data_IF_918252821755
#
_entry.id   IF_918252821755
#
_cell.length_a   1.000
_cell.length_b   1.000
_cell.length_c   1.000
_cell.angle_alpha   90.00
_cell.angle_beta   90.00
_cell.angle_gamma   90.00
#
_symmetry.space_group_name_H-M   'P 1'
#
loop_
_entity.id
_entity.type
_entity.pdbx_description
1 polymer ?
#
# COMPACT_ATOMS: atom_id res chain seq x y z
N UNK A 1 4.04 19.49 -1.31
CA UNK A 1 2.76 17.97 -0.98
C UNK A 1 2.87 17.46 -1.48
N UNK A 2 3.61 16.07 -1.77
CA UNK A 2 3.59 14.55 -2.66
C UNK A 2 2.15 14.36 -2.54
N UNK A 3 1.47 13.64 -3.11
CA UNK A 3 0.79 12.41 -3.17
C UNK A 3 1.74 11.03 -3.29
N UNK A 4 1.51 10.38 -2.95
CA UNK A 4 2.26 8.93 -2.74
C UNK A 4 0.87 7.81 -3.19
N UNK A 5 0.96 6.86 -4.50
CA UNK A 5 0.50 5.57 -4.17
C UNK A 5 1.44 4.64 -4.24
N UNK A 6 1.31 3.36 -3.18
CA UNK A 6 1.88 2.18 -3.53
C UNK A 6 0.91 1.04 -4.03
N UNK A 7 1.13 0.60 -5.03
CA UNK A 7 0.20 -0.39 -5.59
C UNK A 7 1.26 -2.00 -5.37
N UNK A 8 -0.05 -2.40 -4.73
CA UNK A 8 0.10 -4.19 -4.86
C UNK A 8 -0.42 -4.66 -5.78
N UNK A 9 0.41 -5.92 -6.51
CA UNK A 9 -0.01 -7.27 -6.99
C UNK A 9 -0.65 -7.91 -5.96
N UNK A 10 -1.72 -8.73 -6.39
CA UNK A 10 -2.33 -9.55 -4.98
C UNK A 10 -2.84 -10.85 -5.87
N UNK A 11 -2.63 -12.10 -5.28
CA UNK A 11 -3.33 -13.28 -5.68
C UNK A 11 -4.43 -13.19 -6.14
N UNK A 12 -4.99 -13.91 -7.64
CA UNK A 12 -6.66 -13.80 -7.54
C UNK A 12 -7.83 -13.92 -6.72
N UNK A 13 -8.72 -12.99 -6.76
CA UNK A 13 -9.61 -13.18 -5.79
C UNK A 13 -9.28 -12.58 -4.02
N UNK A 14 -7.94 -12.31 -3.75
CA UNK A 14 -7.90 -11.88 -2.43
C UNK A 14 -7.73 -10.61 -2.27
N UNK A 15 -7.54 -9.43 -3.14
CA UNK A 15 -7.94 -8.01 -3.14
C UNK A 15 -8.60 -7.38 -2.65
N UNK A 16 -10.06 -7.86 -1.84
CA UNK A 16 -10.43 -7.13 -0.42
C UNK A 16 -9.33 -7.87 0.35
N UNK A 17 -9.44 -9.17 0.75
CA UNK A 17 -8.44 -9.38 1.93
C UNK A 17 -7.72 -8.64 2.22
N UNK A 18 -6.68 -8.43 1.15
CA UNK A 18 -5.38 -7.34 1.41
C UNK A 18 -5.68 -5.95 1.38
N UNK A 19 -6.84 -5.98 1.16
CA UNK A 19 -7.03 -4.42 1.22
C UNK A 19 -7.29 -3.86 2.99
N UNK A 20 -8.14 -4.92 3.33
CA UNK A 20 -8.57 -5.01 4.67
C UNK A 20 -6.80 -4.89 5.82
N UNK A 21 -6.18 -6.02 5.07
CA UNK A 21 -4.81 -6.24 5.99
C UNK A 21 -4.11 -4.88 6.07
N UNK A 22 -4.15 -3.99 4.85
CA UNK A 22 -3.19 -3.13 4.33
C UNK A 22 -3.80 -2.14 5.05
N UNK A 23 -5.26 -1.90 5.27
CA UNK A 23 -5.71 -0.66 6.22
C UNK A 23 -5.64 -0.88 7.47
N UNK A 24 -5.34 -1.90 8.12
CA UNK A 24 -5.01 -2.11 9.50
C UNK A 24 -3.52 -1.56 9.42
N UNK A 25 -2.61 -2.43 8.81
CA UNK A 25 -1.00 -1.89 9.00
C UNK A 25 -1.08 -0.20 8.53
N UNK A 26 -1.82 0.20 7.88
CA UNK A 26 -1.79 1.95 7.00
C UNK A 26 -2.25 2.80 8.39
N UNK A 27 -3.02 2.08 9.08
CA UNK A 27 -3.55 2.76 10.62
C UNK A 27 -2.51 2.59 11.67
N UNK A 28 -2.16 0.95 11.39
CA UNK A 28 -0.77 1.24 12.89
C UNK A 28 0.19 2.32 12.46
N UNK A 29 0.52 2.68 11.20
CA UNK A 29 1.53 3.67 11.14
C UNK A 29 1.10 5.16 11.14
N UNK A 30 -0.51 5.47 11.09
CA UNK A 30 -1.02 6.59 10.75
C UNK A 30 -0.88 6.60 11.90
N UNK A 31 -1.21 5.70 13.72
CA UNK A 31 -1.19 6.26 14.84
C UNK A 31 0.09 6.45 15.47
N UNK A 32 0.97 5.65 14.81
CA UNK A 32 2.52 6.03 15.24
C UNK A 32 3.23 7.30 14.99
N UNK A 33 2.52 8.01 14.01
CA UNK A 33 2.83 9.00 13.95
C UNK A 33 3.99 9.26 12.19
N UNK A 34 4.14 8.16 12.05
CA UNK A 34 5.16 7.59 11.20
C UNK A 34 4.39 7.86 9.64
N UNK A 35 3.50 8.11 9.35
CA UNK A 35 2.41 8.64 8.30
C UNK A 35 1.31 8.92 8.27
N UNK A 36 1.31 10.35 7.06
CA UNK A 36 -0.58 10.77 7.58
C UNK A 36 -1.35 9.29 7.04
N UNK A 37 -2.38 9.70 6.95
CA UNK A 37 -3.67 8.76 7.37
C UNK A 37 -3.65 8.45 5.49
N UNK A 38 -4.06 7.01 5.52
CA UNK A 38 -3.57 6.57 3.79
C UNK A 38 -5.20 6.02 3.35
N UNK A 39 -5.40 6.28 2.26
CA UNK A 39 -6.33 6.16 1.33
C UNK A 39 -6.41 4.23 0.90
N UNK A 40 -6.84 3.63 1.50
CA UNK A 40 -7.21 2.36 0.76
C UNK A 40 -8.17 1.52 0.11
N UNK A 41 -7.63 1.67 -1.36
CA UNK A 41 -8.73 0.84 -2.04
C UNK A 41 -8.07 0.25 -3.26
N UNK A 42 -9.52 -1.05 -3.83
CA UNK A 42 -8.42 -2.33 -4.40
C UNK A 42 -9.67 -2.07 -5.86
N UNK A 43 -8.94 -3.23 -6.79
CA UNK A 43 -9.49 -3.58 -8.22
C UNK A 43 -9.53 -5.06 -7.62
N UNK A 44 -10.44 -5.55 -7.67
CA UNK A 44 -11.09 -7.26 -7.94
C UNK A 44 -10.71 -7.74 -9.59
N UNK A 45 -11.14 -8.91 -9.15
CA UNK A 45 -10.64 -9.60 -10.58
C UNK A 45 -11.39 -9.58 -11.49
N UNK A 46 -12.99 -9.09 -11.31
CA UNK A 46 -14.18 -8.97 -11.89
C UNK A 46 -14.31 -7.55 -12.50
N UNK A 47 -13.43 -6.47 -11.92
CA UNK A 47 -13.79 -5.13 -12.83
C UNK A 47 -13.83 -5.08 -13.88
N UNK A 48 -14.64 -3.99 -14.43
CA UNK A 48 -14.31 -3.97 -16.08
C UNK A 48 -13.15 -2.84 -15.60
N UNK A 49 -12.21 -3.07 -15.63
CA UNK A 49 -10.44 -2.41 -15.98
C UNK A 49 -10.02 -2.94 -16.60
N UNK A 50 -8.98 -2.34 -17.66
CA UNK A 50 -7.72 -2.98 -18.51
C UNK A 50 -6.99 -4.10 -17.22
N UNK A 51 -6.33 -5.44 -17.84
CA UNK A 51 -6.23 -6.32 -17.34
C UNK A 51 -5.13 -6.50 -16.45
N UNK A 52 -4.59 -5.56 -17.06
CA UNK A 52 -3.06 -5.06 -15.66
C UNK A 52 -3.35 -4.16 -14.54
N UNK A 53 -4.41 -3.92 -14.54
CA UNK A 53 -5.48 -3.36 -13.33
C UNK A 53 -6.03 -4.45 -11.94
N UNK A 54 -6.36 -5.54 -12.89
CA UNK A 54 -6.99 -6.14 -11.61
C UNK A 54 -6.36 -6.84 -10.73
N UNK A 55 -6.87 -7.41 -9.72
CA UNK A 55 -6.29 -7.91 -8.26
C UNK A 55 -5.49 -6.58 -7.91
N UNK A 56 -5.23 -5.74 -8.20
CA UNK A 56 -4.78 -4.50 -7.25
C UNK A 56 -4.84 -4.41 -5.76
N UNK A 57 -4.04 -4.03 -4.99
CA UNK A 57 -4.30 -2.61 -4.16
C UNK A 57 -3.66 -1.57 -4.63
N UNK A 58 -4.35 -0.67 -3.54
CA UNK A 58 -3.68 0.32 -3.56
C UNK A 58 -3.78 1.49 -2.23
N UNK A 59 -2.15 2.03 -1.72
CA UNK A 59 -2.38 2.41 -0.58
C UNK A 59 -1.78 4.13 -1.07
N UNK A 60 -2.42 4.78 -0.77
CA UNK A 60 -2.29 6.56 -1.25
C UNK A 60 -2.08 7.45 0.20
N UNK A 61 -1.13 7.65 0.53
CA UNK A 61 -1.16 8.99 1.10
C UNK A 61 -0.14 10.79 0.90
N UNK A 62 -0.43 11.80 1.71
CA UNK A 62 0.33 12.66 0.99
C UNK A 62 1.14 13.02 2.19
N UNK A 63 2.47 13.55 1.99
CA UNK A 63 3.52 13.98 2.53
C UNK A 63 3.91 15.17 2.20
N UNK A 64 4.38 16.62 2.83
CA UNK A 64 5.63 17.25 2.60
C UNK A 64 6.95 16.95 1.87
N UNK A 65 7.65 15.35 2.70
CA UNK A 65 8.92 15.23 2.91
C UNK A 65 8.64 13.47 2.09
N UNK A 66 9.63 13.22 0.73
CA UNK A 66 9.91 11.72 0.72
C UNK A 66 11.07 11.69 1.28
N UNK A 67 11.23 10.92 1.82
CA UNK A 67 12.03 10.46 2.98
C UNK A 67 12.73 8.82 3.45
N UNK A 68 13.76 8.42 3.39
CA UNK A 68 14.22 7.02 3.61
C UNK A 68 13.44 6.34 4.18
N UNK A 69 12.77 5.29 4.57
CA UNK A 69 12.38 4.42 5.62
C UNK A 69 13.53 4.29 6.52
N UNK A 70 14.65 3.82 5.95
CA UNK A 70 15.45 3.55 6.85
C UNK A 70 16.46 4.96 7.41
N UNK A 71 15.99 6.02 7.44
CA UNK A 71 17.11 7.23 7.90
C UNK A 71 17.21 7.07 9.93
N UNK A 72 18.07 7.69 9.77
CA UNK A 72 18.07 7.37 11.43
C UNK A 72 16.93 7.90 12.10
N UNK A 73 16.77 7.13 13.50
CA UNK A 73 15.89 7.16 14.56
C UNK A 73 14.33 7.15 14.06
N UNK A 74 14.17 6.53 12.55
CA UNK A 74 12.56 6.37 12.06
C UNK A 74 12.55 4.89 13.08
N UNK A 75 11.74 4.68 13.85
CA UNK A 75 10.82 3.91 14.06
C UNK A 75 9.90 2.69 13.67
N UNK A 76 9.95 1.95 13.07
CA UNK A 76 9.07 0.92 12.25
C UNK A 76 7.83 0.29 13.63
N UNK A 77 6.43 0.90 13.57
CA UNK A 77 5.59 0.02 14.56
C UNK A 77 5.36 -1.21 14.30
N UNK A 78 5.32 -2.05 15.41
CA UNK A 78 4.72 -3.31 15.20
C UNK A 78 3.56 -3.16 14.69
N UNK A 79 3.34 -4.48 13.37
CA UNK A 79 2.09 -4.53 12.69
C UNK A 79 1.36 -5.97 13.34
N UNK A 80 1.84 -6.42 14.21
CA UNK A 80 1.50 -7.55 14.41
C UNK A 80 1.82 -8.48 13.51
N UNK A 81 0.33 -9.61 13.28
CA UNK A 81 0.80 -10.39 12.13
C UNK A 81 0.03 -9.88 10.87
N UNK A 82 -0.53 -9.24 10.71
CA UNK A 82 -1.27 -8.02 10.10
C UNK A 82 -0.14 -7.65 8.44
N UNK A 83 0.21 -7.04 8.88
CA UNK A 83 1.43 -7.04 7.60
C UNK A 83 2.49 -8.88 6.42
N UNK A 84 2.54 -9.61 7.67
CA UNK A 84 3.21 -11.30 7.31
C UNK A 84 1.94 -11.29 6.57
N UNK A 85 0.19 -11.74 7.03
CA UNK A 85 -0.87 -11.97 6.70
C UNK A 85 -0.74 -11.62 5.23
N UNK A 86 -0.63 -10.02 5.09
CA UNK A 86 -0.60 -9.39 3.85
C UNK A 86 0.13 -9.90 2.82
N UNK A 87 1.45 -10.02 2.84
CA UNK A 87 2.74 -10.54 2.33
C UNK A 87 1.93 -11.96 2.13
N UNK A 88 1.33 -12.58 2.25
CA UNK A 88 1.12 -13.80 2.11
C UNK A 88 0.14 -13.93 0.67
N UNK A 89 -0.45 -12.61 0.62
CA UNK A 89 -1.50 -12.82 -0.50
C UNK A 89 -1.43 -12.20 -1.96
N UNK A 90 0.19 -11.56 -1.76
CA UNK A 90 0.89 -11.22 -2.81
C UNK A 90 0.93 -11.91 -4.16
N UNK A 91 1.08 -11.17 -4.89
CA UNK A 91 1.56 -12.31 -6.30
C UNK A 91 3.18 -11.62 -6.93
N UNK A 92 3.52 -13.27 -6.51
CA UNK A 92 5.42 -12.32 -7.29
C UNK A 92 5.36 -13.11 -8.44
N UNK A 93 4.45 -13.57 -9.50
CA UNK A 93 4.84 -14.92 -10.60
C UNK A 93 5.10 -14.03 -11.65
N UNK A 94 5.38 -12.49 -11.92
CA UNK A 94 6.00 -12.09 -13.02
C UNK A 94 7.00 -11.07 -12.66
N UNK A 95 7.12 -10.81 -11.28
CA UNK A 95 8.26 -9.85 -10.75
C UNK A 95 7.80 -8.66 -9.73
N UNK A 96 8.17 -7.80 -9.22
CA UNK A 96 8.43 -6.91 -8.36
C UNK A 96 6.56 -6.94 -7.71
N UNK A 97 6.55 -7.42 -6.24
CA UNK A 97 4.91 -7.63 -5.78
C UNK A 97 3.88 -6.18 -5.69
N UNK A 98 4.87 -5.14 -5.97
CA UNK A 98 4.32 -3.48 -5.02
C UNK A 98 5.46 -2.87 -6.35
N UNK A 99 5.14 -1.53 -6.70
CA UNK A 99 5.77 -0.21 -6.79
C UNK A 99 5.00 0.83 -6.38
N UNK A 100 5.76 1.60 -6.24
CA UNK A 100 5.37 3.20 -5.74
C UNK A 100 5.51 4.19 -7.21
N UNK A 101 4.75 4.96 -6.97
CA UNK A 101 4.59 6.26 -7.59
C UNK A 101 4.49 7.31 -6.58
N UNK A 102 4.21 8.48 -7.28
CA UNK A 102 4.15 10.04 -6.82
C UNK A 102 4.41 11.08 -7.60
N UNK A 103 3.72 12.27 -6.95
CA UNK A 103 3.02 13.45 -7.90
C UNK A 103 3.26 14.33 -6.87
N UNK A 104 3.83 15.45 -7.85
CA UNK A 104 3.76 16.82 -6.87
C UNK A 104 2.37 17.59 -7.12
N UNK A 105 2.00 18.20 -6.16
CA UNK A 105 1.13 18.85 -6.18
C UNK A 105 0.96 20.42 -6.19
N UNK A 106 0.48 20.69 -7.73
CA UNK A 106 1.33 22.13 -8.38
C UNK A 106 -0.15 22.98 -7.60
N UNK A 107 0.34 23.85 -7.24
CA UNK A 107 -0.41 25.24 -6.80
C UNK A 107 -0.92 26.07 -7.50
#
# INVERSE_FOLDING_TARGET
MYVIRRTYKVKPGQARNAALLLREVADIYSQAGQRSQSLIYYNGGSLPCPNEELNRVYMQWSTEIIDSPYREGNKFPDTGNSYKEFRDLLDDSDGPTSWIEFWEEVK
#
